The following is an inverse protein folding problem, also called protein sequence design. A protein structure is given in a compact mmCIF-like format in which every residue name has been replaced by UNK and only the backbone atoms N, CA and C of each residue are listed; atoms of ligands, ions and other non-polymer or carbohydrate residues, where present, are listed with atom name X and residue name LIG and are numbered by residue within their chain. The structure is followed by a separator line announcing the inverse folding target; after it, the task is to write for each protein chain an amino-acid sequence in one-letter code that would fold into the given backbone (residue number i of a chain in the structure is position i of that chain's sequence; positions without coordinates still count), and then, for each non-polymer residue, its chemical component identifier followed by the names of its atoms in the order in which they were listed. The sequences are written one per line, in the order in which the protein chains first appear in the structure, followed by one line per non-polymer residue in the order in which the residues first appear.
data_IF_043326758041
#
_entry.id   IF_043326758041
#
_cell.length_a   1.000
_cell.length_b   1.000
_cell.length_c   1.000
_cell.angle_alpha   90.00
_cell.angle_beta   90.00
_cell.angle_gamma   90.00
#
_symmetry.space_group_name_H-M   'P 1'
#
loop_
_entity.id
_entity.type
_entity.pdbx_description
1 polymer ?
#
# COMPACT_ATOMS: atom_id res chain seq x y z
N UNK A 1 2.92 -0.21 -38.89
CA UNK A 1 2.43 -1.49 -37.84
C UNK A 1 0.58 -0.93 -37.55
N UNK A 2 0.21 -1.53 -37.15
CA UNK A 2 -1.17 -1.26 -36.86
C UNK A 2 -1.07 -0.67 -35.54
N UNK A 3 -1.50 -0.04 -35.03
CA UNK A 3 -1.76 0.94 -33.51
C UNK A 3 -2.37 -0.44 -32.62
N UNK A 4 -2.86 -1.48 -33.05
CA UNK A 4 -3.40 -2.55 -32.51
C UNK A 4 -2.57 -3.44 -31.89
N UNK A 5 -0.77 -3.39 -31.95
CA UNK A 5 0.02 -3.93 -31.49
C UNK A 5 0.14 -3.26 -29.89
N UNK A 6 -0.03 -2.53 -29.38
CA UNK A 6 -0.10 -2.10 -27.80
C UNK A 6 -0.98 -2.64 -27.49
N UNK A 7 -2.01 -3.10 -27.28
CA UNK A 7 -3.28 -3.13 -26.71
C UNK A 7 -3.44 -3.11 -25.25
N UNK A 8 -2.06 -3.87 -24.40
CA UNK A 8 -2.46 -4.14 -23.37
C UNK A 8 -1.46 -2.86 -22.55
N UNK A 9 -0.13 -2.95 -23.05
CA UNK A 9 0.65 -2.01 -22.50
C UNK A 9 2.21 -0.87 -23.82
N UNK A 10 2.64 0.19 -23.13
CA UNK A 10 3.15 0.44 -24.31
C UNK A 10 5.07 -0.08 -23.94
N UNK A 11 5.67 0.00 -25.24
CA UNK A 11 7.06 -0.33 -25.37
C UNK A 11 7.91 0.66 -24.00
N UNK A 12 7.27 1.99 -24.08
CA UNK A 12 7.93 2.89 -22.69
C UNK A 12 7.60 2.42 -21.63
N UNK A 13 6.81 1.60 -21.34
CA UNK A 13 6.83 0.93 -20.10
C UNK A 13 6.86 -0.06 -19.45
N UNK A 14 7.04 -1.32 -20.97
CA UNK A 14 7.60 -3.02 -20.75
C UNK A 14 9.56 -2.27 -20.70
N UNK A 15 9.95 -1.72 -21.65
CA UNK A 15 11.43 -1.89 -21.31
C UNK A 15 12.18 -1.64 -20.04
N UNK A 16 11.29 -0.33 -19.13
CA UNK A 16 11.86 -0.25 -18.27
C UNK A 16 11.68 -1.35 -17.15
N UNK A 17 10.44 -2.20 -16.99
CA UNK A 17 10.29 -3.08 -16.18
C UNK A 17 11.33 -4.14 -16.62
N UNK A 18 11.51 -4.47 -17.94
CA UNK A 18 12.48 -5.73 -18.34
C UNK A 18 14.02 -5.52 -17.54
N UNK A 19 14.29 -4.51 -18.03
CA UNK A 19 15.62 -4.00 -17.78
C UNK A 19 15.45 -3.95 -16.43
N UNK A 20 14.67 -3.08 -15.36
CA UNK A 20 14.98 -3.58 -13.95
C UNK A 20 14.70 -5.02 -13.47
N UNK A 21 14.78 -5.98 -14.26
CA UNK A 21 14.15 -7.41 -14.03
C UNK A 21 15.56 -8.17 -14.33
N UNK A 22 16.36 -7.65 -15.68
CA UNK A 22 17.54 -8.26 -15.70
C UNK A 22 18.39 -7.58 -15.01
N UNK A 23 18.76 -6.41 -14.92
CA UNK A 23 19.61 -5.75 -14.52
C UNK A 23 19.62 -5.48 -13.31
N UNK A 24 18.29 -5.14 -12.33
CA UNK A 24 17.98 -4.77 -11.20
C UNK A 24 17.94 -3.32 -11.18
N UNK A 25 18.03 -2.57 -9.65
CA UNK A 25 17.56 -1.25 -9.67
C UNK A 25 19.03 -0.57 -9.52
N UNK A 26 20.29 -0.48 -9.44
CA UNK A 26 21.56 -0.11 -9.41
C UNK A 26 21.65 0.27 -10.94
N UNK A 27 21.99 1.41 -11.35
CA UNK A 27 22.07 2.14 -12.50
C UNK A 27 23.87 2.18 -12.36
N UNK A 28 24.82 1.61 -11.55
CA UNK A 28 25.86 1.98 -11.72
C UNK A 28 26.53 3.30 -11.45
N UNK A 29 25.90 4.45 -11.17
CA UNK A 29 25.78 5.59 -10.49
C UNK A 29 25.61 5.89 -9.18
N UNK A 30 27.36 5.56 -8.45
CA UNK A 30 27.11 5.60 -6.85
C UNK A 30 26.82 6.96 -6.40
N UNK A 31 26.01 7.60 -6.93
CA UNK A 31 25.40 8.87 -6.33
C UNK A 31 23.86 8.34 -5.95
N UNK A 32 23.43 7.49 -6.63
CA UNK A 32 22.31 6.94 -6.90
C UNK A 32 22.04 5.54 -5.53
N UNK A 33 23.04 4.82 -4.73
CA UNK A 33 23.00 3.91 -4.07
C UNK A 33 22.53 4.42 -2.72
N UNK A 34 22.51 5.87 -2.43
CA UNK A 34 21.47 6.21 -1.12
C UNK A 34 20.97 7.71 -1.99
N UNK A 35 19.80 7.70 -2.03
CA UNK A 35 19.32 8.31 -2.46
C UNK A 35 18.36 8.93 -1.49
N UNK A 36 18.72 10.14 -1.04
CA UNK A 36 17.46 11.17 -0.18
C UNK A 36 16.12 10.89 -0.71
N UNK A 37 15.11 11.00 0.52
CA UNK A 37 13.74 10.45 0.41
C UNK A 37 13.18 11.46 -0.56
N UNK A 38 11.88 11.01 -1.55
CA UNK A 38 11.57 11.51 -2.62
C UNK A 38 11.17 13.19 -2.24
N UNK A 39 9.94 13.19 -0.60
CA UNK A 39 9.81 14.16 -0.10
C UNK A 39 10.84 15.62 0.21
N UNK A 40 12.08 14.78 0.36
CA UNK A 40 12.97 15.77 1.05
C UNK A 40 13.87 16.40 0.04
N UNK A 41 14.16 15.22 -1.03
CA UNK A 41 14.62 15.95 -2.43
C UNK A 41 13.42 17.14 -3.01
N UNK A 42 12.09 17.09 -3.37
CA UNK A 42 11.32 17.89 -3.22
C UNK A 42 11.29 18.99 -2.55
N UNK A 43 11.67 18.98 -0.89
CA UNK A 43 11.90 20.18 -0.54
C UNK A 43 12.93 20.91 -0.53
N UNK A 44 13.84 20.35 -1.28
CA UNK A 44 15.31 21.22 -1.88
C UNK A 44 15.39 21.72 -2.96
N UNK A 45 14.70 20.60 -3.84
CA UNK A 45 14.41 21.27 -5.03
C UNK A 45 13.50 22.38 -5.91
N UNK A 46 12.58 22.53 -4.94
CA UNK A 46 11.55 23.13 -5.41
C UNK A 46 12.38 24.87 -5.15
N UNK A 47 12.45 24.88 -4.03
CA UNK A 47 13.34 26.38 -3.82
C UNK A 47 14.38 26.88 -4.81
N UNK A 48 15.21 25.57 -5.16
CA UNK A 48 15.87 25.88 -6.34
C UNK A 48 15.40 26.24 -7.98
N UNK A 49 14.32 25.72 -7.88
CA UNK A 49 12.98 26.15 -9.62
C UNK A 49 12.57 27.57 -9.22
N UNK A 50 12.69 27.66 -8.00
CA UNK A 50 11.99 29.80 -7.97
C UNK A 50 11.00 29.08 -7.15
N UNK A 51 10.85 28.21 -6.07
CA UNK A 51 9.49 28.35 -5.61
C UNK A 51 7.96 27.48 -6.14
N UNK A 52 7.30 27.90 -5.38
CA UNK A 52 5.72 26.77 -5.88
C UNK A 52 5.50 27.53 -7.05
N UNK A 53 5.06 28.93 -7.06
CA UNK A 53 4.54 29.60 -8.39
C UNK A 53 5.47 29.37 -9.64
N UNK A 54 6.62 29.09 -9.31
CA UNK A 54 7.57 29.20 -10.70
C UNK A 54 7.39 27.58 -11.44
N UNK A 55 7.49 26.92 -10.66
CA UNK A 55 7.31 25.16 -10.99
C UNK A 55 5.71 25.20 -12.01
N UNK A 56 4.53 26.11 -11.03
CA UNK A 56 3.52 25.81 -11.46
C UNK A 56 3.07 26.33 -13.21
N UNK A 57 3.60 27.27 -13.32
CA UNK A 57 3.87 27.91 -14.28
C UNK A 57 4.52 27.79 -15.30
N UNK A 58 5.91 27.01 -14.81
CA UNK A 58 6.78 26.26 -16.20
C UNK A 58 6.16 24.79 -16.03
N UNK A 59 5.18 24.16 -15.31
CA UNK A 59 4.61 23.36 -15.65
C UNK A 59 3.03 23.72 -16.83
N UNK A 60 2.58 24.23 -16.30
CA UNK A 60 1.76 24.83 -17.51
C UNK A 60 2.18 25.41 -18.73
N UNK A 61 3.44 25.94 -18.72
CA UNK A 61 3.82 26.16 -20.52
C UNK A 61 4.49 25.24 -21.19
N UNK A 62 4.95 23.89 -20.56
CA UNK A 62 4.77 22.65 -20.38
C UNK A 62 3.79 21.86 -21.29
N UNK A 63 2.79 22.06 -20.99
CA UNK A 63 1.47 21.28 -21.17
C UNK A 63 0.99 22.22 -22.75
N UNK A 64 1.62 23.36 -22.81
CA UNK A 64 1.34 24.17 -23.85
C UNK A 64 1.75 23.79 -24.99
N UNK A 65 3.26 23.52 -24.71
CA UNK A 65 4.55 22.67 -25.60
C UNK A 65 3.74 21.24 -25.67
N UNK A 66 2.99 20.60 -25.08
CA UNK A 66 3.22 19.36 -25.46
C UNK A 66 4.07 18.50 -24.61
N UNK A 67 4.90 18.73 -23.74
CA UNK A 67 5.68 17.91 -23.02
C UNK A 67 4.98 17.49 -21.53
N UNK A 68 3.93 16.52 -21.70
CA UNK A 68 2.79 16.46 -20.86
C UNK A 68 3.51 15.45 -19.46
N UNK A 69 4.89 14.90 -20.02
CA UNK A 69 5.74 13.72 -19.04
C UNK A 69 6.49 14.61 -17.75
N UNK A 70 6.91 16.02 -18.75
CA UNK A 70 7.90 16.88 -17.68
C UNK A 70 7.20 17.79 -17.05
N UNK A 71 5.68 18.00 -18.03
CA UNK A 71 4.84 18.61 -16.55
C UNK A 71 4.21 18.21 -15.74
N UNK A 72 4.17 16.48 -15.76
CA UNK A 72 3.56 15.73 -14.53
C UNK A 72 4.55 15.33 -13.58
N UNK A 73 6.11 15.33 -14.14
CA UNK A 73 7.15 15.60 -13.15
C UNK A 73 7.81 16.88 -12.35
N UNK A 74 7.58 18.05 -13.14
CA UNK A 74 6.97 19.19 -12.44
C UNK A 74 6.47 19.30 -11.21
N UNK A 75 5.20 19.17 -11.48
CA UNK A 75 4.11 19.05 -10.60
C UNK A 75 4.21 18.46 -9.16
N UNK A 76 5.10 16.89 -9.94
CA UNK A 76 5.22 16.12 -8.74
C UNK A 76 5.56 15.96 -7.73
N UNK A 77 6.93 17.26 -8.28
CA UNK A 77 7.81 17.46 -6.46
C UNK A 77 6.54 18.44 -6.09
N UNK A 78 5.99 19.15 -6.46
CA UNK A 78 4.82 20.18 -5.58
C UNK A 78 3.55 19.27 -4.14
N UNK A 79 3.46 17.88 -5.52
CA UNK A 79 2.23 16.96 -4.70
C UNK A 79 3.32 16.62 -3.89
N UNK A 80 4.28 16.39 -4.29
CA UNK A 80 5.32 15.30 -2.53
C UNK A 80 5.36 16.19 -1.62
N UNK A 81 5.15 17.74 -1.47
CA UNK A 81 5.37 18.60 -0.33
C UNK A 81 3.67 18.63 0.54
N UNK A 82 2.79 19.03 -0.54
CA UNK A 82 1.20 19.06 0.05
C UNK A 82 0.44 18.37 -0.85
N UNK A 83 0.07 17.09 -1.16
CA UNK A 83 -0.80 16.14 -1.60
C UNK A 83 -2.40 16.90 -1.53
N UNK A 84 -2.71 17.75 -0.48
CA UNK A 84 -3.94 18.15 -0.31
C UNK A 84 -4.08 19.25 -1.04
N UNK A 85 -3.14 20.04 -1.44
CA UNK A 85 -3.10 21.35 -2.16
C UNK A 85 -4.18 20.68 -3.53
N UNK A 86 -5.28 21.76 -3.83
CA UNK A 86 -6.07 20.96 -4.85
C UNK A 86 -5.75 22.10 -5.91
N UNK A 87 -4.98 22.97 -6.31
CA UNK A 87 -4.56 23.42 -7.14
C UNK A 87 -3.27 22.69 -7.81
N UNK A 88 -2.40 22.16 -7.04
CA UNK A 88 -1.29 21.05 -7.66
C UNK A 88 -1.76 20.24 -7.86
N UNK A 89 -2.90 19.20 -7.39
CA UNK A 89 -3.54 18.39 -7.63
C UNK A 89 -4.36 18.56 -9.07
N UNK A 90 -5.09 19.43 -9.14
CA UNK A 90 -5.67 19.61 -10.68
C UNK A 90 -4.38 19.81 -11.35
N UNK A 91 -3.63 20.53 -11.48
CA UNK A 91 -2.18 21.07 -12.46
C UNK A 91 -1.51 19.43 -12.42
N UNK A 92 -1.71 18.55 -11.40
CA UNK A 92 -1.02 16.85 -11.63
C UNK A 92 -2.51 16.33 -12.33
N UNK A 93 -3.50 16.34 -11.77
CA UNK A 93 -4.33 15.52 -13.07
C UNK A 93 -4.32 15.90 -14.44
N UNK A 94 -4.40 17.55 -14.75
CA UNK A 94 -4.38 17.92 -15.87
C UNK A 94 -3.52 16.88 -17.05
N UNK A 95 -1.90 17.52 -16.38
CA UNK A 95 -0.59 16.37 -16.69
C UNK A 95 -1.36 15.56 -17.47
N UNK A 96 -1.20 14.54 -16.05
CA UNK A 96 -1.82 13.12 -16.30
C UNK A 96 -2.81 12.69 -17.33
N UNK A 97 -4.02 13.22 -17.52
CA UNK A 97 -5.05 13.70 -18.39
C UNK A 97 -4.13 13.28 -19.95
N UNK A 98 -3.52 14.74 -20.36
CA UNK A 98 -2.95 14.53 -21.20
C UNK A 98 -1.96 13.61 -21.97
N UNK A 99 -1.40 12.95 -21.01
CA UNK A 99 -0.79 11.56 -21.50
C UNK A 99 -1.27 10.60 -21.50
N UNK A 100 -2.79 10.82 -21.17
CA UNK A 100 -3.48 9.85 -21.13
C UNK A 100 -4.12 9.86 -22.59
N UNK A 101 -4.46 10.62 -23.24
CA UNK A 101 -4.96 10.88 -23.73
C UNK A 101 -4.29 10.56 -25.25
N UNK A 102 -3.00 10.54 -25.41
CA UNK A 102 -1.69 10.71 -26.53
C UNK A 102 -1.41 9.14 -26.37
N UNK A 103 -1.81 8.34 -25.33
CA UNK A 103 -1.30 6.94 -24.87
C UNK A 103 -1.97 5.99 -25.66
N UNK A 104 -1.32 5.25 -26.43
CA UNK A 104 -1.53 3.78 -27.10
C UNK A 104 -1.51 2.61 -26.59
N UNK A 105 -1.47 2.48 -24.86
CA UNK A 105 -1.87 1.39 -24.22
C UNK A 105 -2.83 1.45 -23.44
N UNK A 106 -3.78 0.61 -23.55
CA UNK A 106 -4.64 0.30 -22.55
C UNK A 106 -4.51 0.76 -21.27
N UNK A 107 -3.56 0.20 -20.84
CA UNK A 107 -3.54 -0.31 -19.21
C UNK A 107 -2.98 1.21 -19.16
N UNK A 108 -1.60 1.65 -19.70
CA UNK A 108 -0.85 2.93 -19.60
C UNK A 108 -1.99 4.25 -19.37
N UNK A 109 -3.38 4.29 -20.21
CA UNK A 109 -3.83 5.13 -20.30
C UNK A 109 -5.04 4.84 -19.04
N UNK A 110 -4.92 3.64 -19.10
CA UNK A 110 -6.31 3.44 -17.69
C UNK A 110 -5.79 3.96 -16.19
N UNK A 111 -4.36 3.75 -16.29
CA UNK A 111 -3.29 4.47 -14.99
C UNK A 111 -3.36 5.00 -14.99
N UNK A 112 -3.07 5.95 -16.09
CA UNK A 112 -3.24 7.97 -15.88
C UNK A 112 -4.07 8.29 -15.85
N UNK A 113 -5.55 7.37 -16.23
CA UNK A 113 -6.29 8.31 -16.42
C UNK A 113 -7.29 8.28 -15.03
N UNK A 114 -7.57 7.09 -14.40
CA UNK A 114 -7.51 6.98 -13.25
C UNK A 114 -6.88 7.30 -11.79
N UNK A 115 -5.29 8.12 -12.05
CA UNK A 115 -4.68 8.60 -11.13
C UNK A 115 -5.53 9.94 -11.34
N UNK A 116 -5.88 10.61 -12.51
CA UNK A 116 -5.90 12.22 -12.61
C UNK A 116 -7.31 12.34 -12.23
N UNK A 117 -8.72 11.37 -12.15
CA UNK A 117 -9.96 11.27 -11.57
C UNK A 117 -9.80 11.13 -10.53
N UNK A 118 -8.76 10.55 -9.56
CA UNK A 118 -8.62 10.27 -8.47
C UNK A 118 -7.79 11.53 -7.56
N UNK A 119 -7.18 12.66 -7.92
CA UNK A 119 -6.85 13.51 -7.69
C UNK A 119 -7.65 14.38 -8.16
N UNK A 120 -8.85 14.71 -8.78
CA UNK A 120 -10.05 15.26 -9.04
C UNK A 120 -10.78 14.83 -7.88
N UNK A 121 -10.74 13.95 -7.29
CA UNK A 121 -12.30 13.30 -5.91
C UNK A 121 -12.85 12.88 -7.16
N UNK A 122 -12.92 12.49 -8.11
CA UNK A 122 -14.00 11.88 -9.06
C UNK A 122 -14.20 10.62 -8.76
N UNK A 123 -13.15 9.73 -8.32
CA UNK A 123 -12.80 8.02 -7.62
C UNK A 123 -12.02 8.05 -6.55
N UNK A 124 -12.37 6.82 -5.83
CA UNK A 124 -11.54 6.76 -5.06
C UNK A 124 -10.71 5.31 -5.25
N UNK A 125 -8.80 5.57 -5.70
CA UNK A 125 -8.96 4.15 -6.10
C UNK A 125 -8.26 3.47 -4.55
N UNK A 126 -8.67 1.89 -4.43
CA UNK A 126 -8.32 1.38 -3.71
C UNK A 126 -7.30 0.77 -4.08
N UNK A 127 -6.16 1.30 -2.82
CA UNK A 127 -4.92 1.04 -2.75
C UNK A 127 -4.64 -0.53 -2.62
N UNK A 128 -5.76 -1.21 -1.74
CA UNK A 128 -5.24 -2.79 -1.66
C UNK A 128 -7.08 -2.89 -1.40
N UNK A 129 -7.04 -4.34 -2.54
CA UNK A 129 -8.28 -5.12 -1.85
C UNK A 129 -8.07 -6.37 -1.19
N UNK A 130 -9.17 -6.04 -0.03
CA UNK A 130 -8.90 -7.21 0.85
C UNK A 130 -9.34 -8.72 0.29
N UNK A 131 -8.68 -9.67 0.58
CA UNK A 131 -9.19 -11.00 0.03
C UNK A 131 -10.31 -10.95 1.05
N UNK A 132 -10.94 -12.08 0.35
CA UNK A 132 -12.41 -12.10 0.75
C UNK A 132 -12.53 -13.54 2.13
N UNK A 133 -13.16 -13.34 3.21
CA UNK A 133 -13.02 -13.99 4.55
C UNK A 133 -12.45 -15.72 4.46
N UNK A 134 -13.07 -16.42 3.09
CA UNK A 134 -12.85 -17.68 3.29
C UNK A 134 -11.56 -17.88 2.64
N UNK A 135 -10.98 -17.09 1.61
CA UNK A 135 -9.61 -17.04 1.49
C UNK A 135 -8.71 -16.55 2.45
N UNK A 136 -8.80 -16.09 3.72
CA UNK A 136 -8.08 -16.08 4.55
C UNK A 136 -8.03 -17.05 5.65
N UNK A 137 -9.48 -17.72 5.65
CA UNK A 137 -9.51 -18.65 7.00
C UNK A 137 -9.00 -19.69 6.27
N UNK A 138 -8.85 -20.22 5.35
CA UNK A 138 -8.51 -21.41 4.25
C UNK A 138 -6.84 -21.37 4.63
N UNK A 139 -6.13 -20.21 4.43
CA UNK A 139 -4.77 -20.15 4.58
C UNK A 139 -4.41 -19.17 5.75
N UNK A 140 -4.77 -19.34 7.28
CA UNK A 140 -4.41 -18.54 8.09
C UNK A 140 -3.00 -18.46 8.21
N UNK A 141 -2.27 -18.73 8.12
CA UNK A 141 -0.64 -19.07 8.31
C UNK A 141 0.31 -18.01 7.34
N UNK A 142 -0.45 -17.98 6.06
CA UNK A 142 -0.33 -17.07 5.28
C UNK A 142 -0.46 -15.88 5.34
N UNK A 143 -1.61 -15.66 6.11
CA UNK A 143 -2.25 -14.24 6.34
C UNK A 143 -1.40 -13.76 7.59
N UNK A 144 -1.13 -14.39 8.55
CA UNK A 144 -0.31 -13.71 9.76
C UNK A 144 1.00 -13.51 9.05
N UNK A 145 1.47 -13.82 7.77
CA UNK A 145 3.06 -13.43 7.42
C UNK A 145 2.66 -12.27 6.51
N UNK A 146 1.64 -12.54 5.79
CA UNK A 146 0.70 -11.18 4.92
C UNK A 146 0.50 -9.83 6.24
N UNK A 147 0.15 -10.37 7.45
CA UNK A 147 0.00 -8.97 8.70
C UNK A 147 0.87 -8.71 8.93
N UNK A 148 2.60 -8.84 8.97
CA UNK A 148 3.58 -8.07 9.43
C UNK A 148 3.94 -7.12 8.99
N UNK A 149 3.55 -7.11 7.39
CA UNK A 149 3.77 -5.92 6.96
C UNK A 149 3.01 -4.75 7.14
N UNK A 150 1.99 -4.68 7.92
CA UNK A 150 1.28 -3.63 8.39
C UNK A 150 1.53 -3.13 9.96
N UNK A 151 2.80 -3.65 10.26
CA UNK A 151 2.75 -3.50 11.56
C UNK A 151 3.32 -1.25 11.47
N UNK A 152 2.37 -0.63 12.47
CA UNK A 152 3.14 0.60 12.81
C UNK A 152 4.29 0.98 13.71
N UNK A 153 5.26 1.42 13.06
CA UNK A 153 6.53 1.70 13.59
C UNK A 153 6.71 2.67 14.87
N UNK A 154 5.49 3.86 14.49
CA UNK A 154 5.15 4.60 16.02
C UNK A 154 4.29 3.68 17.00
N UNK A 155 3.63 2.90 17.60
CA UNK A 155 3.13 2.10 17.76
C UNK A 155 3.80 0.69 18.73
N UNK A 156 4.42 0.60 17.90
CA UNK A 156 4.95 -0.89 18.29
C UNK A 156 6.62 -0.15 18.71
N UNK A 157 7.20 0.62 18.53
CA UNK A 157 8.33 1.50 18.97
C UNK A 157 9.41 0.41 19.38
N UNK A 158 9.64 0.47 20.78
CA UNK A 158 10.76 -0.59 21.21
C UNK A 158 10.57 -1.89 22.04
N UNK A 159 8.95 -2.05 21.83
CA UNK A 159 8.16 -3.54 21.57
C UNK A 159 9.39 -4.47 21.43
N UNK A 160 10.13 -5.31 22.30
CA UNK A 160 10.02 -6.88 22.06
C UNK A 160 9.43 -7.70 22.48
N UNK A 161 8.44 -8.63 21.39
CA UNK A 161 7.53 -9.40 22.17
C UNK A 161 7.07 -10.60 20.29
N UNK A 162 6.74 -11.98 21.44
CA UNK A 162 6.78 -12.58 20.49
C UNK A 162 4.94 -13.39 20.75
N UNK A 163 4.21 -12.53 19.75
CA UNK A 163 2.74 -13.33 19.38
C UNK A 163 2.10 -14.35 18.58
N UNK A 164 1.98 -15.26 18.83
CA UNK A 164 1.72 -17.20 18.05
C UNK A 164 0.31 -16.91 18.36
N UNK A 165 0.08 -17.72 17.23
CA UNK A 165 -1.33 -18.26 17.16
C UNK A 165 -1.16 -19.89 16.40
N UNK A 166 -2.44 -19.96 17.67
CA UNK A 166 -2.79 -21.88 17.30
C UNK A 166 -4.36 -21.66 16.43
N UNK A 167 -3.99 -22.77 15.66
CA UNK A 167 -5.68 -22.78 15.14
C UNK A 167 -6.24 -23.65 14.41
N UNK A 168 -7.19 -24.34 14.43
CA UNK A 168 -8.33 -25.13 15.04
C UNK A 168 -7.55 -26.81 14.25
N UNK A 169 -6.90 -25.83 12.56
CA UNK A 169 -6.82 -27.07 11.89
C UNK A 169 -5.75 -27.84 12.20
N UNK A 170 -4.65 -27.21 13.16
CA UNK A 170 -3.40 -27.61 13.72
C UNK A 170 -2.41 -26.72 13.56
N UNK A 171 -2.63 -25.71 12.79
CA UNK A 171 -1.60 -25.20 11.76
C UNK A 171 -1.30 -23.62 12.82
N UNK A 172 0.04 -23.26 13.05
CA UNK A 172 0.75 -22.67 13.66
C UNK A 172 1.48 -21.26 13.15
N UNK A 173 1.34 -19.97 13.78
CA UNK A 173 2.21 -19.12 12.88
C UNK A 173 2.64 -17.87 14.42
N UNK A 174 3.26 -17.36 14.51
CA UNK A 174 3.90 -16.24 14.92
C UNK A 174 4.29 -14.87 14.70
N UNK A 175 4.50 -14.02 15.13
CA UNK A 175 5.20 -12.43 15.04
C UNK A 175 5.96 -12.36 16.00
N UNK A 176 7.35 -12.22 15.75
CA UNK A 176 8.09 -11.83 16.33
C UNK A 176 7.78 -9.90 16.21
N UNK A 177 8.00 -9.20 17.44
CA UNK A 177 7.30 -7.53 17.26
C UNK A 177 8.83 -7.46 17.77
N UNK A 178 9.87 -6.20 17.28
CA UNK A 178 10.74 -6.31 17.94
C UNK A 178 11.30 -5.08 17.00
N UNK A 179 12.03 -3.90 17.15
CA UNK A 179 12.46 -2.88 17.04
C UNK A 179 11.63 -2.18 16.11
N UNK A 180 10.07 -2.22 16.03
CA UNK A 180 9.87 -1.44 15.05
C UNK A 180 8.84 -2.19 13.77
N UNK A 181 10.11 -3.25 13.88
CA UNK A 181 9.53 -4.08 12.67
C UNK A 181 9.11 -5.91 13.17
N UNK A 182 7.75 -6.05 12.36
CA UNK A 182 7.05 -7.65 13.07
C UNK A 182 7.64 -8.78 11.72
N UNK A 183 8.35 -9.55 12.29
CA UNK A 183 9.04 -10.64 11.63
C UNK A 183 8.76 -12.23 11.94
N UNK A 184 8.44 -12.72 10.42
CA UNK A 184 6.87 -13.93 10.64
C UNK A 184 8.10 -15.50 11.20
N UNK A 185 7.29 -15.98 12.17
CA UNK A 185 7.65 -17.31 12.37
C UNK A 185 6.76 -18.80 12.47
N UNK A 186 7.70 -19.35 11.27
CA UNK A 186 6.51 -20.36 11.30
C UNK A 186 5.89 -21.74 11.90
N UNK A 187 6.79 -21.75 13.01
CA UNK A 187 6.54 -22.64 14.44
C UNK A 187 6.62 -22.21 15.53
N UNK A 188 6.18 -21.25 15.70
CA UNK A 188 6.32 -20.18 17.11
C UNK A 188 6.35 -21.42 18.34
N UNK A 189 6.39 -22.42 18.27
CA UNK A 189 5.91 -23.13 19.93
C UNK A 189 7.06 -24.61 19.49
N UNK A 190 8.02 -24.59 18.32
CA UNK A 190 9.26 -24.53 18.15
C UNK A 190 10.19 -23.41 18.16
N UNK A 191 9.89 -22.42 18.54
CA UNK A 191 11.02 -21.31 18.55
C UNK A 191 11.83 -21.27 19.47
N UNK A 192 12.80 -20.80 19.80
CA UNK A 192 13.68 -21.16 20.82
C UNK A 192 13.30 -20.24 22.05
N UNK A 193 12.99 -18.67 21.60
CA UNK A 193 12.08 -18.15 22.43
C UNK A 193 10.72 -18.56 22.50
N UNK A 194 10.33 -18.71 23.74
CA UNK A 194 8.45 -18.72 23.35
C UNK A 194 7.97 -17.30 23.06
N UNK A 195 6.28 -17.78 22.70
CA UNK A 195 5.42 -16.74 22.35
C UNK A 195 5.26 -15.87 23.83
N UNK A 196 5.27 -14.42 24.15
CA UNK A 196 4.51 -14.01 25.05
C UNK A 196 3.09 -13.84 25.10
N UNK A 197 2.55 -14.19 24.39
CA UNK A 197 0.98 -13.56 24.03
C UNK A 197 1.43 -15.04 23.18
N UNK A 198 -0.18 -15.86 23.43
CA UNK A 198 -0.36 -16.96 22.52
C UNK A 198 -2.01 -16.76 22.36
N UNK A 199 -2.34 -17.14 21.57
CA UNK A 199 -3.73 -17.15 20.83
C UNK A 199 -3.97 -18.17 20.12
N UNK A 200 -5.28 -18.97 20.40
CA UNK A 200 -6.17 -20.33 20.14
C UNK A 200 -7.52 -19.63 19.16
N UNK A 201 -7.53 -19.77 17.98
CA UNK A 201 -8.98 -19.01 16.88
C UNK A 201 -9.01 -20.57 16.18
N UNK A 202 -10.41 -20.12 15.07
CA UNK A 202 -10.59 -20.53 13.78
C UNK A 202 -10.44 -19.33 12.79
N UNK A 203 -9.90 -20.48 11.49
CA UNK A 203 -9.16 -19.30 10.18
C UNK A 203 -10.35 -18.42 10.45
N UNK A 204 -11.63 -18.24 10.32
CA UNK A 204 -12.84 -17.71 10.33
C UNK A 204 -13.11 -16.36 11.09
N UNK A 205 -12.14 -16.56 12.48
CA UNK A 205 -12.21 -15.61 13.75
C UNK A 205 -10.76 -14.61 13.55
N UNK A 206 -9.97 -15.73 12.66
CA UNK A 206 -8.58 -14.67 11.59
C UNK A 206 -8.88 -13.75 11.24
N UNK A 207 -9.56 -14.32 10.04
CA UNK A 207 -10.27 -13.48 8.82
C UNK A 207 -10.87 -12.35 9.45
N UNK A 208 -11.60 -12.12 10.47
CA UNK A 208 -12.14 -11.25 11.35
C UNK A 208 -11.47 -10.02 11.71
N UNK A 209 -9.95 -10.63 12.53
CA UNK A 209 -9.39 -10.12 12.88
C UNK A 209 -8.22 -9.12 11.88
N UNK A 210 -8.03 -9.98 11.08
CA UNK A 210 -6.91 -9.71 9.78
C UNK A 210 -7.73 -8.44 9.04
N UNK A 211 -9.15 -8.52 8.86
CA UNK A 211 -10.07 -7.44 7.53
C UNK A 211 -10.65 -6.43 9.13
N UNK A 212 -10.15 -6.35 10.08
CA UNK A 212 -10.42 -5.65 11.13
C UNK A 212 -11.91 -5.11 11.40
N UNK A 213 -12.60 -6.50 11.07
CA UNK A 213 -14.41 -6.47 11.12
C UNK A 213 -14.31 -5.93 12.44
N UNK A 214 -13.95 -6.96 13.35
CA UNK A 214 -14.17 -7.02 15.04
C UNK A 214 -12.45 -6.33 15.80
N UNK A 215 -12.71 -6.19 16.74
CA UNK A 215 -11.75 -6.10 17.71
C UNK A 215 -11.30 -7.13 18.51
N UNK A 216 -9.74 -7.42 18.67
CA UNK A 216 -9.50 -8.57 19.36
C UNK A 216 -10.08 -8.61 20.67
N UNK A 217 -10.21 -7.41 21.11
CA UNK A 217 -10.75 -7.25 22.90
C UNK A 217 -12.31 -8.41 22.48
N UNK A 218 -13.12 -7.67 22.06
CA UNK A 218 -14.60 -8.40 21.72
C UNK A 218 -14.44 -9.99 20.94
N UNK A 219 -13.77 -10.76 20.38
CA UNK A 219 -13.53 -11.59 19.89
C UNK A 219 -12.81 -12.62 21.56
N UNK A 220 -12.23 -12.10 22.42
CA UNK A 220 -11.64 -12.41 23.43
C UNK A 220 -13.05 -12.69 24.39
N UNK A 221 -13.39 -11.19 24.78
CA UNK A 221 -14.70 -11.10 25.45
C UNK A 221 -16.09 -12.35 25.21
N UNK A 222 -15.92 -13.01 23.54
CA UNK A 222 -16.78 -13.65 23.10
C UNK A 222 -17.03 -15.04 23.23
N UNK A 223 -15.57 -14.89 23.61
CA UNK A 223 -15.08 -16.81 23.69
C UNK A 223 -14.78 -17.44 22.23
N UNK A 224 -14.23 -16.41 20.64
CA UNK A 224 -14.04 -16.42 19.78
C UNK A 224 -12.39 -16.65 19.69
N UNK A 225 -11.79 -16.01 20.63
CA UNK A 225 -10.17 -15.86 21.14
C UNK A 225 -9.98 -16.67 22.25
N UNK A 226 -9.58 -17.60 22.80
CA UNK A 226 -9.05 -18.22 23.73
C UNK A 226 -7.23 -17.74 23.80
N UNK A 227 -6.82 -16.65 25.03
CA UNK A 227 -5.62 -16.54 25.40
C UNK A 227 -5.44 -17.82 26.15
N UNK A 228 -4.76 -18.64 24.97
CA UNK A 228 -3.77 -19.81 25.71
C UNK A 228 -2.59 -19.84 26.77
N UNK A 229 -1.96 -18.33 26.59
CA UNK A 229 -0.63 -17.73 27.35
C UNK A 229 -0.48 -16.33 27.26
N UNK A 230 -0.82 -15.74 28.25
CA UNK A 230 -0.28 -13.51 27.99
C UNK A 230 -1.36 -13.63 29.04
N UNK A 231 -1.37 -12.08 29.03
CA UNK A 231 -2.58 -11.62 29.16
C UNK A 231 -3.28 -10.73 28.25
N UNK A 232 -4.58 -11.25 28.09
CA UNK A 232 -5.82 -10.71 27.54
C UNK A 232 -5.89 -9.32 26.94
N UNK A 233 -5.47 -8.14 28.04
CA UNK A 233 -5.21 -6.78 27.57
C UNK A 233 -3.95 -6.59 26.70
N UNK A 234 -2.95 -7.62 26.71
CA UNK A 234 -1.43 -7.38 25.93
C UNK A 234 -2.04 -8.35 24.77
N UNK A 235 -2.66 -9.07 24.46
CA UNK A 235 -3.03 -9.19 23.70
C UNK A 235 -4.00 -8.25 22.32
N UNK A 236 -4.36 -7.77 23.04
CA UNK A 236 -5.31 -6.49 21.90
C UNK A 236 -4.40 -5.68 21.47
N UNK A 237 -3.46 -5.28 22.59
CA UNK A 237 -2.33 -3.92 22.69
C UNK A 237 -1.04 -4.44 21.39
N UNK A 238 -0.86 -5.86 21.17
CA UNK A 238 0.04 -6.42 20.37
C UNK A 238 -0.34 -6.45 18.85
N UNK A 239 -1.83 -7.04 19.03
CA UNK A 239 -2.55 -7.10 17.55
C UNK A 239 -3.13 -5.89 17.08
N UNK A 240 -3.25 -4.40 17.84
CA UNK A 240 -3.58 -2.85 17.40
C UNK A 240 -2.41 -2.29 17.27
N UNK A 241 -0.99 -2.84 17.01
CA UNK A 241 -0.08 -2.36 16.12
C UNK A 241 -0.20 -2.14 15.04
N UNK A 242 -1.10 -3.20 14.55
CA UNK A 242 -1.04 -3.14 12.95
C UNK A 242 -2.35 -2.87 12.34
N UNK A 243 -1.72 -1.76 11.09
CA UNK A 243 -2.53 -0.95 10.40
C UNK A 243 -4.35 -1.77 10.20
N UNK A 244 -5.32 -1.38 10.44
CA UNK A 244 -6.29 -1.41 10.56
C UNK A 244 -6.67 -1.44 8.82
N UNK A 245 -7.56 -2.83 8.18
CA UNK A 245 -7.98 -2.61 6.79
C UNK A 245 -9.72 -1.37 6.94
N UNK A 246 -9.40 0.05 6.60
CA UNK A 246 -10.29 0.70 6.91
C UNK A 246 -11.08 0.40 5.45
N UNK A 247 -12.18 -0.03 5.43
CA UNK A 247 -13.25 -0.14 4.60
C UNK A 247 -14.27 1.00 5.25
N UNK A 248 -13.91 2.14 3.80
CA UNK A 248 -14.95 3.03 3.99
C UNK A 248 -16.19 2.54 3.37
N UNK A 249 -17.24 2.70 3.99
CA UNK A 249 -18.57 2.23 3.53
C UNK A 249 -19.08 2.78 2.12
N UNK A 250 -18.34 3.92 1.20
CA UNK A 250 -18.45 4.10 -0.15
C UNK A 250 -17.79 3.17 -1.26
N UNK A 251 -16.93 2.40 -0.52
CA UNK A 251 -16.38 1.07 -1.42
C UNK A 251 -17.40 -0.10 -1.93
N UNK A 252 -18.80 -0.07 -1.13
CA UNK A 252 -19.01 -1.67 -1.39
C UNK A 252 -20.39 -0.69 -2.48
N UNK A 253 -20.61 0.11 -2.61
CA UNK A 253 -22.12 0.57 -3.09
C UNK A 253 -21.20 0.78 -4.94
N UNK A 254 -19.79 0.99 -5.70
CA UNK A 254 -19.12 1.39 -6.57
C UNK A 254 -18.48 0.00 -7.19
N UNK A 255 -18.53 -0.82 -6.08
CA UNK A 255 -17.60 -2.23 -6.93
C UNK A 255 -18.95 -3.02 -7.09
N UNK A 256 -20.07 -2.70 -6.90
CA UNK A 256 -21.46 -3.02 -7.12
C UNK A 256 -21.86 -2.58 -8.28
N UNK A 257 -21.69 -1.47 -8.33
CA UNK A 257 -22.02 -0.33 -9.88
C UNK A 257 -21.08 -0.84 -11.46
N UNK A 258 -19.82 -1.50 -10.67
CA UNK A 258 -18.95 -1.92 -12.14
C UNK A 258 -19.27 -2.90 -12.16
N UNK A 259 -19.90 -4.12 -11.30
CA UNK A 259 -20.86 -5.59 -11.77
C UNK A 259 -22.03 -5.56 -12.21
N UNK A 260 -22.31 -4.51 -12.54
CA UNK A 260 -23.83 -4.48 -13.72
C UNK A 260 -23.58 -3.59 -14.92
N UNK A 261 -22.53 -3.89 -15.18
CA UNK A 261 -22.01 -3.12 -16.39
C UNK A 261 -21.30 -4.11 -17.33
N UNK A 262 -21.07 -5.41 -17.09
CA UNK A 262 -20.70 -6.41 -17.42
C UNK A 262 -21.51 -7.36 -18.13
#
# INVERSE_FOLDING_TARGET
TPNNLQNYGEISSYAPAIHYQCVGWYDNDAANLKPVAPWDEAARIVPLMGGREAVLNAAAEAIEKQEYAWAAQLVNYLYRLDPEDLEVRQAKADALRQMAYVSTGANDRAHLMSQALALEGKVTLPRVIPPAPEVIAASPTTYVDYFRVRIDPEKSGETDKILGFDFEDGSTAGLHIRRAVAEFIAAPNAHYRKPDVRLAMSGETWAKVYLSAETTKALIDSGEIEVVTGDPAEAGRLVGFFDRYVRSEEHTSELQSLLIIS
#
